data_IF_765346948380
#
_entry.id   IF_765346948380
#
_cell.length_a   1.000
_cell.length_b   1.000
_cell.length_c   1.000
_cell.angle_alpha   90.00
_cell.angle_beta   90.00
_cell.angle_gamma   90.00
#
_symmetry.space_group_name_H-M   'P 1'
#
loop_
_entity.id
_entity.type
_entity.pdbx_description
1 polymer ?
#
# COMPACT_ATOMS: atom_id res chain seq x y z
N UNK A 1 -25.18 10.88 -20.85
CA UNK A 1 -23.61 11.64 -20.98
C UNK A 1 -22.78 11.15 -20.21
N UNK A 2 -21.67 11.36 -20.66
CA UNK A 2 -20.83 9.91 -20.65
C UNK A 2 -20.03 9.30 -19.41
N UNK A 3 -19.18 8.51 -19.67
CA UNK A 3 -18.34 7.47 -18.64
C UNK A 3 -17.92 6.56 -18.71
N UNK A 4 -17.71 6.17 -19.84
CA UNK A 4 -16.78 4.88 -20.33
C UNK A 4 -15.22 5.01 -19.54
N UNK A 5 -15.19 3.82 -18.88
CA UNK A 5 -13.83 3.03 -18.86
C UNK A 5 -13.57 1.91 -18.49
N UNK A 6 -12.93 1.19 -19.89
CA UNK A 6 -12.20 -0.77 -19.61
C UNK A 6 -11.89 -0.32 -18.18
N UNK A 7 -12.27 -1.88 -17.61
CA UNK A 7 -11.81 -2.43 -16.30
C UNK A 7 -11.29 -2.19 -15.55
N UNK A 8 -11.78 -1.37 -14.26
CA UNK A 8 -10.93 -1.34 -13.82
C UNK A 8 -9.46 -2.16 -13.12
N UNK A 9 -8.66 -1.52 -13.98
CA UNK A 9 -6.60 -1.96 -13.40
C UNK A 9 -6.66 -1.36 -12.69
N UNK A 10 -7.04 -2.22 -11.41
CA UNK A 10 -7.15 -0.75 -10.24
C UNK A 10 -5.59 0.50 -10.30
N UNK A 11 -6.18 1.57 -10.41
CA UNK A 11 -5.73 2.39 -10.39
C UNK A 11 -6.08 3.17 -8.88
N UNK A 12 -4.51 3.40 -8.22
CA UNK A 12 -4.54 3.86 -6.98
C UNK A 12 -4.64 5.44 -7.28
N UNK A 13 -5.50 6.31 -6.79
CA UNK A 13 -5.76 7.24 -7.28
C UNK A 13 -4.87 8.45 -6.36
N UNK A 14 -4.19 7.65 -5.07
CA UNK A 14 -3.48 8.34 -4.18
C UNK A 14 -2.42 8.45 -4.75
N UNK A 15 -1.42 7.51 -6.11
CA UNK A 15 -0.04 7.17 -6.10
C UNK A 15 -0.06 6.41 -6.98
N UNK A 16 1.49 5.41 -7.15
CA UNK A 16 1.34 4.21 -7.74
C UNK A 16 1.32 3.34 -6.63
N UNK A 17 0.64 2.60 -7.75
CA UNK A 17 0.28 0.60 -6.91
C UNK A 17 1.47 0.30 -6.60
N UNK A 18 1.42 -0.33 -5.46
CA UNK A 18 2.34 -0.40 -4.21
C UNK A 18 2.28 -2.34 -4.15
N UNK A 19 3.51 -3.15 -4.22
CA UNK A 19 3.30 -4.69 -3.76
C UNK A 19 3.49 -4.84 -2.12
N UNK A 20 2.99 -5.03 -1.64
CA UNK A 20 2.79 -4.95 0.05
C UNK A 20 2.49 -6.31 0.58
N UNK A 21 3.86 -7.49 0.80
CA UNK A 21 3.56 -8.95 1.64
C UNK A 21 2.39 -9.07 2.38
N UNK A 22 2.34 -8.16 3.17
CA UNK A 22 0.76 -8.31 4.37
C UNK A 22 0.24 -6.89 4.23
N UNK A 23 -1.10 -6.67 4.59
CA UNK A 23 -1.65 -5.16 5.26
C UNK A 23 -2.32 -6.13 6.44
N UNK A 24 -1.70 -4.90 7.74
CA UNK A 24 -2.02 -5.25 9.21
C UNK A 24 -2.17 -3.87 9.25
N UNK A 25 -3.75 -3.53 10.64
CA UNK A 25 -3.96 -2.10 11.02
C UNK A 25 -2.35 -2.41 12.19
N UNK A 26 -2.69 -0.78 11.95
CA UNK A 26 -0.83 -0.25 12.88
C UNK A 26 -1.18 -0.54 14.33
N UNK A 27 -2.39 -1.20 15.09
CA UNK A 27 -2.40 -1.61 16.55
C UNK A 27 -1.76 -3.32 16.12
N UNK A 28 -1.45 -3.85 15.12
CA UNK A 28 -0.47 -5.36 15.29
C UNK A 28 0.31 -4.99 15.54
N UNK A 29 0.76 -6.00 16.44
CA UNK A 29 2.41 -5.79 16.80
C UNK A 29 3.11 -6.14 15.74
N UNK A 30 3.51 -6.43 14.50
CA UNK A 30 4.60 -6.27 13.38
C UNK A 30 4.23 -4.92 12.98
N UNK A 31 3.08 -4.45 12.82
CA UNK A 31 3.16 -2.84 12.17
C UNK A 31 3.50 -1.93 13.56
N UNK A 32 3.28 -2.30 14.62
CA UNK A 32 3.85 -1.00 15.48
C UNK A 32 5.03 -1.24 15.99
N UNK A 33 5.80 -2.51 15.87
CA UNK A 33 6.97 -2.67 16.29
C UNK A 33 8.17 -2.10 14.42
N UNK A 34 7.80 -1.57 13.68
CA UNK A 34 7.86 -0.75 12.20
C UNK A 34 7.71 0.43 12.78
N UNK A 35 6.83 0.61 12.61
CA UNK A 35 6.37 2.29 13.10
C UNK A 35 7.29 3.19 14.05
N UNK A 36 7.31 2.07 15.50
CA UNK A 36 8.51 2.29 16.11
C UNK A 36 9.53 2.63 15.59
N UNK A 37 10.00 1.32 14.58
CA UNK A 37 11.16 1.71 14.18
C UNK A 37 11.70 2.64 13.30
N UNK A 38 10.47 3.44 13.13
CA UNK A 38 10.95 4.83 11.89
C UNK A 38 10.15 6.20 12.77
N UNK A 39 9.87 5.64 13.75
CA UNK A 39 9.04 7.06 14.82
C UNK A 39 8.06 7.57 14.28
N UNK A 40 7.39 6.72 13.89
CA UNK A 40 6.03 6.99 13.37
C UNK A 40 5.11 7.05 13.98
N UNK A 41 4.43 7.53 14.58
CA UNK A 41 3.16 7.80 15.57
C UNK A 41 1.88 7.78 14.75
N UNK A 42 1.46 6.96 14.38
CA UNK A 42 -0.17 7.30 13.71
C UNK A 42 -1.18 7.59 15.03
N UNK A 43 -1.97 8.27 14.71
CA UNK A 43 -3.32 8.54 15.55
C UNK A 43 -4.35 7.54 15.71
N UNK A 44 -4.78 7.19 14.32
CA UNK A 44 -5.36 6.09 14.24
C UNK A 44 -4.41 4.92 14.05
N UNK A 45 -4.75 4.05 15.24
CA UNK A 45 -4.05 2.90 14.63
C UNK A 45 -4.94 1.94 14.62
N UNK A 46 -6.18 1.89 14.04
CA UNK A 46 -6.86 1.00 12.86
C UNK A 46 -6.90 1.48 11.34
N UNK A 47 -5.58 2.06 11.12
CA UNK A 47 -5.09 2.48 10.17
C UNK A 47 -4.66 1.32 9.35
N UNK A 48 -4.88 1.01 7.89
CA UNK A 48 -4.16 -0.38 7.24
C UNK A 48 -2.78 0.34 6.68
N UNK A 49 -1.59 -0.45 7.50
CA UNK A 49 -0.25 -0.48 7.20
C UNK A 49 0.45 -1.86 6.19
N UNK A 50 0.83 -1.77 5.34
CA UNK A 50 1.46 -2.10 4.09
C UNK A 50 3.25 -2.74 5.10
N UNK A 51 3.12 -4.15 4.99
CA UNK A 51 4.50 -4.34 5.65
C UNK A 51 5.14 -4.75 4.15
N UNK A 52 6.59 -4.77 4.30
CA UNK A 52 7.61 -4.74 3.32
C UNK A 52 6.60 -4.24 1.84
N UNK A 53 6.53 -3.45 1.50
CA UNK A 53 5.86 -2.97 0.47
C UNK A 53 6.51 -2.37 -0.77
N UNK A 54 7.16 -3.05 -1.72
CA UNK A 54 7.95 -2.54 -2.54
C UNK A 54 7.19 -1.87 -3.74
N UNK A 55 7.35 -0.51 -4.22
CA UNK A 55 7.01 0.94 -5.04
C UNK A 55 6.98 -0.70 -6.56
N UNK A 56 5.96 -0.58 -7.37
CA UNK A 56 5.44 -0.95 -8.72
C UNK A 56 5.57 0.34 -9.65
N UNK A 57 7.09 0.43 -9.91
CA UNK A 57 7.07 1.42 -10.93
C UNK A 57 6.11 1.03 -12.85
N UNK A 58 5.20 1.73 -13.02
CA UNK A 58 4.16 1.13 -13.65
C UNK A 58 4.67 0.05 -14.87
N UNK A 59 3.41 -0.56 -14.79
CA UNK A 59 3.03 -0.96 -15.83
C UNK A 59 3.40 -1.38 -17.11
N UNK A 60 5.09 -1.94 -17.69
CA UNK A 60 5.52 -1.67 -18.78
C UNK A 60 6.40 -3.04 -18.62
N UNK A 61 7.27 -3.41 -17.30
CA UNK A 61 8.41 -4.27 -17.22
C UNK A 61 7.87 -5.61 -16.68
N UNK A 62 6.71 -5.79 -16.44
CA UNK A 62 6.80 -7.66 -15.86
C UNK A 62 6.87 -7.46 -14.84
N UNK A 63 6.58 -6.11 -13.57
CA UNK A 63 6.34 -6.08 -12.63
C UNK A 63 5.07 -6.40 -11.74
N UNK A 64 4.70 -7.74 -11.78
CA UNK A 64 3.83 -8.66 -11.21
C UNK A 64 3.83 -8.58 -9.58
N UNK A 65 2.93 -7.42 -8.91
CA UNK A 65 2.67 -8.04 -7.61
C UNK A 65 2.67 -9.48 -7.09
N UNK A 66 3.81 -10.79 -6.97
CA UNK A 66 3.41 -11.59 -6.53
C UNK A 66 2.88 -11.75 -5.06
N UNK A 67 2.73 -10.52 -4.65
CA UNK A 67 1.88 -10.73 -3.37
C UNK A 67 0.81 -9.42 -3.32
N UNK A 68 0.05 -9.24 -2.43
CA UNK A 68 -0.91 -8.35 -2.14
C UNK A 68 -0.80 -6.74 -2.90
N UNK A 69 -1.25 -6.83 -4.29
CA UNK A 69 -1.58 -5.32 -4.83
C UNK A 69 -2.15 -4.48 -3.93
N UNK A 70 -1.57 -3.29 -3.88
CA UNK A 70 -2.67 -2.45 -2.16
C UNK A 70 -2.02 -0.85 -3.64
N UNK A 71 -3.28 -0.06 -2.91
CA UNK A 71 -3.02 1.21 -3.18
C UNK A 71 -2.37 1.96 -1.77
N UNK A 72 -1.46 2.56 -1.64
CA UNK A 72 -1.09 3.11 -0.54
C UNK A 72 -1.05 4.49 -0.34
N UNK A 73 -1.30 5.41 0.55
CA UNK A 73 -0.98 7.03 0.86
C UNK A 73 0.36 7.46 0.94
N UNK A 74 1.26 6.66 1.94
CA UNK A 74 2.67 7.31 2.23
C UNK A 74 3.38 5.89 2.25
N UNK A 75 4.49 5.93 1.29
CA UNK A 75 5.04 4.84 1.11
C UNK A 75 6.91 5.32 1.20
N UNK A 76 6.93 6.53 1.84
CA UNK A 76 8.23 6.64 2.57
C UNK A 76 9.43 6.21 2.98
N UNK A 77 8.77 5.27 3.49
CA UNK A 77 9.83 4.65 4.44
C UNK A 77 10.76 3.33 3.96
N UNK A 78 11.29 3.71 2.69
CA UNK A 78 12.49 3.20 1.69
C UNK A 78 11.58 1.82 1.29
N UNK A 79 10.50 1.64 1.76
CA UNK A 79 9.37 0.21 1.12
C UNK A 79 9.72 -0.87 2.16
N UNK A 80 9.74 -0.25 3.68
CA UNK A 80 9.99 -0.81 5.02
C UNK A 80 8.09 -1.54 5.22
N UNK A 81 7.61 0.38 5.39
CA UNK A 81 6.11 0.07 5.55
C UNK A 81 5.33 0.98 4.72
N UNK A 82 3.84 1.16 4.41
CA UNK A 82 3.63 1.96 3.78
C UNK A 82 1.82 2.36 4.95
N UNK A 83 1.81 3.38 4.75
CA UNK A 83 0.41 4.07 5.60
C UNK A 83 -0.58 4.20 4.87
N UNK A 84 -1.93 3.64 5.30
CA UNK A 84 -3.17 4.25 4.40
C UNK A 84 -3.30 3.01 3.43
N UNK A 85 -3.20 1.85 3.43
CA UNK A 85 -2.99 1.13 1.79
C UNK A 85 -4.44 0.39 2.33
N UNK A 86 -5.10 0.48 1.25
CA UNK A 86 -6.12 0.04 0.78
C UNK A 86 -5.92 -1.03 -0.10
N UNK A 87 -6.88 -2.08 -0.03
CA UNK A 87 -6.88 -3.26 -1.07
C UNK A 87 -7.29 -2.56 -2.20
N UNK A 88 -6.64 -2.95 -3.70
CA UNK A 88 -7.32 -2.96 -5.08
C UNK A 88 -8.82 -3.75 -5.09
N UNK A 89 -9.33 -3.08 -5.43
CA UNK A 89 -10.55 -3.68 -5.87
C UNK A 89 -10.58 -4.65 -7.39
N UNK A 90 -9.87 -6.26 -7.23
CA UNK A 90 -9.72 -6.42 -8.78
C UNK A 90 -10.95 -6.73 -9.12
#
# INVERSE_FOLDING_TARGET
>A
MPGGSTGDAGTCNTGPVQCCKSVQPANSEAASGLLNSVGVVLQDLSTPIGITCSPIAAIGDGSSCSEKPVCCENNTFNGLIAIGCVNLPL
#
